data_IF_181649165020
#
_entry.id   IF_181649165020
#
_cell.length_a   1.000
_cell.length_b   1.000
_cell.length_c   1.000
_cell.angle_alpha   90.00
_cell.angle_beta   90.00
_cell.angle_gamma   90.00
#
_symmetry.space_group_name_H-M   'P 1'
#
loop_
_entity.id
_entity.type
_entity.pdbx_description
1 polymer ?
#
# COMPACT_ATOMS: atom_id res chain seq x y z
N UNK A 1 3.07 11.34 1.34
CA UNK A 1 1.80 9.97 1.37
C UNK A 1 1.73 10.74 -0.29
N UNK A 2 1.02 9.26 -1.10
CA UNK A 2 0.52 9.01 -2.51
C UNK A 2 -0.42 8.46 -2.72
N UNK A 3 -0.67 8.02 -4.10
CA UNK A 3 -1.37 7.24 -4.65
C UNK A 3 -0.97 6.70 -5.76
N UNK A 4 -1.97 5.67 -6.30
CA UNK A 4 -1.92 4.63 -7.07
C UNK A 4 -2.11 5.48 -8.44
N UNK A 5 -3.19 6.13 -8.52
CA UNK A 5 -3.59 7.17 -9.40
C UNK A 5 -3.52 8.52 -9.23
N UNK A 6 -3.14 9.31 -9.58
CA UNK A 6 -2.78 11.07 -9.63
C UNK A 6 -4.07 11.77 -9.95
N UNK A 7 -4.61 11.25 -10.79
CA UNK A 7 -5.76 11.87 -11.19
C UNK A 7 -7.45 11.37 -10.72
N UNK A 8 -8.42 12.30 -10.26
CA UNK A 8 -9.90 11.77 -9.67
C UNK A 8 -10.56 10.91 -10.79
N UNK A 9 -10.26 9.62 -10.28
CA UNK A 9 -10.95 8.71 -11.55
C UNK A 9 -12.87 8.60 -11.22
N UNK A 10 -13.85 8.45 -12.23
CA UNK A 10 -15.18 8.49 -11.90
C UNK A 10 -15.50 7.01 -11.20
N UNK A 11 -16.62 7.48 -9.74
CA UNK A 11 -17.06 6.93 -9.10
C UNK A 11 -15.90 6.28 -7.85
N UNK A 12 -14.59 6.99 -7.88
CA UNK A 12 -13.53 6.46 -7.06
C UNK A 12 -13.34 5.12 -7.84
N UNK A 13 -13.26 4.25 -8.65
CA UNK A 13 -12.57 3.24 -9.29
C UNK A 13 -12.18 3.48 -10.79
N UNK A 14 -10.35 3.60 -10.59
CA UNK A 14 -9.36 3.99 -11.72
C UNK A 14 -9.51 2.11 -12.22
N UNK A 15 -9.84 2.44 -13.85
CA UNK A 15 -9.58 1.87 -14.60
C UNK A 15 -8.24 0.70 -14.60
N UNK A 16 -7.87 -0.23 -14.74
CA UNK A 16 -6.92 -0.75 -14.98
C UNK A 16 -5.65 0.10 -16.02
N UNK A 17 -6.25 0.43 -16.77
CA UNK A 17 -5.51 0.99 -18.15
C UNK A 17 -4.67 2.30 -17.59
N UNK A 18 -5.95 3.33 -16.56
CA UNK A 18 -5.28 4.21 -15.61
C UNK A 18 -4.63 4.19 -14.72
N UNK A 19 -4.33 3.04 -14.15
CA UNK A 19 -3.33 2.37 -12.94
C UNK A 19 -1.82 2.01 -13.78
N UNK A 20 -2.13 1.79 -14.84
CA UNK A 20 -1.11 1.31 -15.47
C UNK A 20 -0.49 2.54 -16.44
N UNK A 21 -1.01 3.26 -16.86
CA UNK A 21 -0.95 5.17 -17.24
C UNK A 21 -0.09 6.11 -16.48
N UNK A 22 -0.25 5.68 -15.22
CA UNK A 22 -0.16 6.15 -13.58
C UNK A 22 1.25 5.72 -13.10
N UNK A 23 1.34 4.40 -13.56
CA UNK A 23 2.48 3.64 -12.98
C UNK A 23 3.75 4.47 -12.62
N UNK A 24 4.18 5.11 -14.41
CA UNK A 24 5.18 5.78 -14.07
C UNK A 24 5.96 6.51 -13.24
N UNK A 25 4.65 7.20 -12.77
CA UNK A 25 5.09 8.40 -11.58
C UNK A 25 4.97 8.10 -10.68
N UNK A 26 4.34 7.00 -10.25
CA UNK A 26 4.59 6.03 -8.94
C UNK A 26 6.08 5.27 -8.87
N UNK A 27 6.33 4.67 -9.58
CA UNK A 27 7.73 4.37 -9.93
C UNK A 27 9.12 5.68 -9.68
N UNK A 28 8.84 6.56 -10.32
CA UNK A 28 9.78 8.40 -10.39
C UNK A 28 9.58 8.32 -8.57
N UNK A 29 8.03 8.60 -8.08
CA UNK A 29 8.33 8.57 -6.60
C UNK A 29 8.88 8.03 -5.68
N UNK A 30 9.08 6.63 -5.80
CA UNK A 30 9.83 5.74 -5.06
C UNK A 30 11.17 5.82 -5.46
N UNK A 31 11.55 5.98 -6.37
CA UNK A 31 13.08 6.24 -6.33
C UNK A 31 13.35 7.28 -6.10
N UNK A 32 12.59 8.40 -5.70
CA UNK A 32 12.94 9.63 -5.26
C UNK A 32 12.76 9.67 -3.69
N UNK A 33 12.61 8.36 -3.07
CA UNK A 33 12.29 7.84 -1.81
C UNK A 33 13.19 6.59 -1.52
N UNK A 34 14.75 6.45 -1.54
CA UNK A 34 15.69 6.00 -1.07
C UNK A 34 15.55 5.79 0.09
N UNK A 35 15.19 6.49 1.10
CA UNK A 35 15.33 5.79 2.77
C UNK A 35 13.99 5.20 3.10
N UNK A 36 12.90 5.40 2.52
CA UNK A 36 11.46 4.37 3.07
C UNK A 36 11.96 2.86 3.46
N UNK A 37 11.94 3.03 4.43
CA UNK A 37 11.69 0.91 4.99
C UNK A 37 10.66 0.59 5.38
N UNK A 38 9.66 1.31 5.63
CA UNK A 38 8.17 1.00 5.83
C UNK A 38 7.16 1.68 5.36
N UNK A 39 6.24 0.86 4.28
CA UNK A 39 5.43 1.47 3.25
C UNK A 39 4.18 0.84 3.71
N UNK A 40 3.20 1.72 3.90
CA UNK A 40 1.52 1.01 4.55
C UNK A 40 0.65 1.36 3.25
N UNK A 41 0.01 0.78 2.82
CA UNK A 41 -1.02 0.41 1.46
C UNK A 41 -2.46 0.81 1.88
N UNK A 42 -3.26 1.46 1.27
CA UNK A 42 -4.80 1.60 1.73
C UNK A 42 -5.21 0.86 0.70
N UNK A 43 -5.77 -0.30 1.37
CA UNK A 43 -6.68 -0.77 -0.22
C UNK A 43 -6.30 -1.78 -1.01
N UNK A 44 -6.72 -2.76 -1.15
CA UNK A 44 -6.26 -3.75 -2.50
C UNK A 44 -5.59 -3.06 -3.60
N UNK A 45 -6.20 -2.32 -4.44
CA UNK A 45 -5.86 -1.32 -5.45
C UNK A 45 -4.44 -0.51 -5.29
N UNK A 46 -4.10 0.02 -3.66
CA UNK A 46 -3.16 1.03 -3.71
C UNK A 46 -1.89 -0.49 -3.16
N UNK A 47 -2.35 -1.30 -2.83
CA UNK A 47 -1.61 -2.43 -1.99
C UNK A 47 -0.49 -3.28 -3.68
N UNK A 48 -1.23 -3.65 -4.71
CA UNK A 48 -1.01 -3.96 -5.96
C UNK A 48 -0.21 -3.15 -6.79
N UNK A 49 -0.87 -2.51 -6.77
CA UNK A 49 0.23 -0.76 -7.52
C UNK A 49 1.50 -0.75 -7.08
N UNK A 50 1.49 -0.79 -5.98
CA UNK A 50 2.90 0.06 -5.33
C UNK A 50 3.80 -1.44 -5.33
N UNK A 51 3.37 -2.78 -5.20
CA UNK A 51 4.15 -4.06 -5.41
C UNK A 51 4.30 -4.19 -6.98
N UNK A 52 3.73 -3.76 -7.47
CA UNK A 52 4.08 -3.49 -9.05
C UNK A 52 5.56 -2.25 -9.42
N UNK A 53 4.79 -0.87 -9.05
CA UNK A 53 5.73 0.00 -9.29
C UNK A 53 7.09 0.05 -8.19
N UNK A 54 7.11 -1.02 -6.94
CA UNK A 54 8.31 -1.13 -7.01
C UNK A 54 9.54 -2.92 -7.34
N UNK A 55 8.14 -3.13 -8.46
CA UNK A 55 9.34 -4.55 -8.99
C UNK A 55 8.85 -5.92 -8.52
N UNK A 56 8.34 -5.76 -7.05
CA UNK A 56 8.18 -6.98 -6.53
C UNK A 56 7.07 -7.75 -7.10
N UNK A 57 6.26 -7.16 -8.03
CA UNK A 57 5.42 -8.14 -8.96
C UNK A 57 5.86 -9.17 -9.91
N UNK A 58 6.99 -8.48 -10.03
CA UNK A 58 7.36 -9.44 -11.79
C UNK A 58 8.82 -10.34 -10.75
N UNK A 59 9.38 -9.50 -9.67
CA UNK A 59 10.56 -10.62 -9.13
C UNK A 59 10.03 -11.62 -8.26
N UNK A 60 9.26 -11.42 -7.42
CA UNK A 60 8.06 -12.49 -6.34
C UNK A 60 6.83 -13.70 -7.42
N UNK A 61 7.17 -14.86 -7.36
CA UNK A 61 6.36 -15.63 -7.96
C UNK A 61 4.84 -15.69 -7.44
N UNK A 62 4.05 -15.66 -7.76
CA UNK A 62 2.58 -15.18 -7.51
C UNK A 62 2.38 -16.07 -6.21
N UNK A 63 2.71 -16.99 -5.39
CA UNK A 63 2.65 -17.67 -4.70
C UNK A 63 3.62 -17.18 -3.17
N UNK A 64 4.15 -16.31 -3.43
CA UNK A 64 5.21 -15.54 -2.34
C UNK A 64 5.25 -13.88 -2.49
N UNK A 65 4.21 -13.46 -3.92
CA UNK A 65 3.69 -12.32 -3.56
C UNK A 65 2.81 -11.48 -2.06
N UNK A 66 3.50 -10.45 -1.32
CA UNK A 66 2.39 -10.37 0.06
C UNK A 66 1.05 -10.12 -0.59
N UNK A 67 0.08 -10.69 0.51
CA UNK A 67 -1.06 -11.02 0.73
C UNK A 67 -2.16 -9.88 0.90
N UNK A 68 -2.73 -9.20 0.34
CA UNK A 68 -4.00 -8.33 0.91
C UNK A 68 -4.72 -8.87 1.83
N UNK A 69 -4.20 -8.35 3.12
CA UNK A 69 -5.44 -8.43 4.43
C UNK A 69 -4.93 -7.10 5.51
N UNK A 70 -6.15 -6.89 5.69
CA UNK A 70 -5.86 -5.70 6.89
C UNK A 70 -5.01 -6.35 8.24
N UNK A 71 -4.08 -5.44 8.53
CA UNK A 71 -3.05 -5.63 9.27
C UNK A 71 -2.09 -6.36 8.58
N UNK A 72 -1.93 -7.12 7.82
CA UNK A 72 -0.83 -8.01 7.56
C UNK A 72 0.46 -7.17 7.36
N UNK A 73 1.66 -7.65 7.80
CA UNK A 73 2.86 -7.33 7.73
C UNK A 73 3.74 -8.48 6.94
N UNK A 74 4.23 -7.84 6.00
CA UNK A 74 5.17 -8.59 4.86
C UNK A 74 6.33 -7.74 5.04
N UNK A 75 8.10 -8.60 5.09
CA UNK A 75 9.19 -7.95 4.96
C UNK A 75 9.63 -8.66 3.68
N UNK A 76 9.87 -7.53 2.94
CA UNK A 76 10.79 -8.12 1.63
C UNK A 76 12.11 -8.20 1.68
N UNK A 77 12.13 -8.98 0.33
CA UNK A 77 13.91 -9.71 0.49
C UNK A 77 15.01 -8.31 0.08
N UNK A 78 14.23 -7.04 0.28
CA UNK A 78 15.35 -5.72 0.35
C UNK A 78 15.00 -5.41 2.22
N UNK A 79 14.78 -5.82 2.89
CA UNK A 79 14.31 -5.38 4.29
C UNK A 79 13.32 -4.60 4.09
N UNK A 80 12.60 -4.06 3.06
CA UNK A 80 11.04 -2.77 3.12
C UNK A 80 10.10 -3.76 4.14
N UNK A 81 9.65 -3.16 5.01
CA UNK A 81 8.45 -3.79 5.67
C UNK A 81 6.90 -3.66 4.90
N UNK A 82 6.15 -3.77 4.03
CA UNK A 82 4.99 -3.48 3.98
C UNK A 82 4.04 -3.81 5.06
N UNK A 83 3.00 -2.96 4.60
CA UNK A 83 1.78 -3.43 5.50
C UNK A 83 0.60 -2.99 5.01
N UNK A 84 -0.10 -4.04 4.92
CA UNK A 84 -1.45 -3.80 4.21
C UNK A 84 -2.68 -3.45 5.20
N UNK A 85 -3.84 -2.23 5.08
CA UNK A 85 -4.69 -1.71 5.51
C UNK A 85 -6.01 -1.73 4.40
N UNK A 86 -7.34 -2.12 4.92
CA UNK A 86 -8.14 -1.34 4.36
C UNK A 86 -8.23 -0.02 4.14
N UNK A 87 -8.91 0.49 3.18
CA UNK A 87 -8.70 1.54 2.63
C UNK A 87 -9.55 2.31 3.53
N UNK A 88 -9.16 3.93 3.98
CA UNK A 88 -10.25 4.62 5.11
C UNK A 88 -11.50 5.60 3.99
N UNK A 89 -11.96 4.85 3.22
CA UNK A 89 -13.51 5.13 2.77
C UNK A 89 -14.69 5.43 3.50
N UNK A 90 -15.23 6.34 3.12
CA UNK A 90 -16.67 6.68 3.54
C UNK A 90 -17.40 4.73 3.86
N UNK A 91 -17.16 4.29 2.88
CA UNK A 91 -18.21 2.92 2.77
C UNK A 91 -17.54 2.10 3.73
N UNK A 92 -15.93 2.12 3.88
CA UNK A 92 -15.32 1.46 4.64
C UNK A 92 -15.86 1.85 6.44
N UNK A 93 -15.54 2.87 6.20
CA UNK A 93 -15.77 3.26 8.24
C UNK A 93 -17.63 3.24 8.29
N UNK A 94 -18.18 3.55 7.73
CA UNK A 94 -19.74 3.36 8.10
C UNK A 94 -20.01 2.09 7.96
N UNK A 95 -19.55 1.15 7.26
CA UNK A 95 -19.81 -0.30 7.71
C UNK A 95 -19.30 -0.86 8.46
N UNK A 96 -18.38 -0.25 9.59
CA UNK A 96 -17.71 -1.01 10.47
C UNK A 96 -16.35 -2.06 9.84
N UNK A 97 -16.45 -2.30 8.27
CA UNK A 97 -15.42 -2.81 8.01
C UNK A 97 -14.25 -2.51 8.15
N UNK A 98 -14.16 -1.10 8.47
CA UNK A 98 -12.41 -0.65 9.10
C UNK A 98 -13.28 0.21 10.62
N UNK A 99 -13.11 -0.35 11.34
CA UNK A 99 -13.02 0.64 12.67
C UNK A 99 -12.05 1.74 13.05
N UNK A 100 -12.28 2.96 13.80
CA UNK A 100 -11.39 3.59 14.09
C UNK A 100 -10.39 2.48 14.94
N UNK A 101 -10.74 2.11 15.89
CA UNK A 101 -9.80 1.23 16.36
C UNK A 101 -8.98 0.35 15.78
N UNK A 102 -9.44 0.15 14.64
CA UNK A 102 -8.54 -1.05 13.60
C UNK A 102 -7.13 0.03 12.92
N UNK A 103 -7.92 1.76 12.71
CA UNK A 103 -7.35 2.38 12.05
C UNK A 103 -6.68 2.76 12.91
N UNK A 104 -6.25 3.21 14.36
CA UNK A 104 -5.42 3.38 15.22
C UNK A 104 -4.14 2.68 15.17
N UNK A 105 -4.61 0.83 15.31
CA UNK A 105 -4.11 -0.14 15.49
C UNK A 105 -3.12 -0.40 14.62
N UNK A 106 -3.26 0.00 13.40
CA UNK A 106 -1.84 -0.38 11.80
C UNK A 106 -1.28 0.85 12.45
N UNK A 107 -1.92 2.42 12.67
CA UNK A 107 -0.85 3.26 12.87
C UNK A 107 0.11 3.08 14.00
N UNK A 108 -0.21 2.44 15.09
CA UNK A 108 0.42 2.15 16.15
C UNK A 108 1.20 1.10 16.10
N UNK A 109 0.91 0.03 15.14
CA UNK A 109 2.17 -1.04 14.58
C UNK A 109 3.21 -0.32 13.80
N UNK A 110 2.65 0.71 12.86
CA UNK A 110 3.36 1.66 11.81
C UNK A 110 4.72 1.71 13.02
N UNK A 111 4.79 2.65 14.14
CA UNK A 111 5.20 3.60 14.68
C UNK A 111 6.14 2.46 15.57
N UNK A 112 5.71 1.33 15.76
CA UNK A 112 6.93 0.53 16.34
C UNK A 112 7.24 0.03 15.75
N UNK A 113 7.36 -0.25 14.44
CA UNK A 113 8.33 -0.83 13.36
C UNK A 113 9.36 0.14 12.79
N UNK A 114 8.99 0.97 13.17
CA UNK A 114 9.66 2.34 12.76
C UNK A 114 11.11 2.46 13.41
N UNK A 115 10.57 2.74 14.40
CA UNK A 115 11.42 2.41 16.11
C UNK A 115 12.22 1.19 15.90
N UNK A 116 11.72 0.32 15.32
CA UNK A 116 12.88 -0.89 15.44
C UNK A 116 13.85 -0.85 14.71
N UNK A 117 13.62 0.01 13.64
CA UNK A 117 15.03 0.39 12.11
C UNK A 117 15.99 1.22 12.65
N UNK A 118 15.82 2.16 13.26
CA UNK A 118 16.37 3.25 14.23
C UNK A 118 17.68 3.03 14.76
#
# INVERSE_FOLDING_TARGET
VTAAARCAPPANKPAPAELANCRPYLEAELRLLPRVRVVLTLGRIAHDAWLRAAGWWSRLPPAARPPFRHGAVTRLPDGTILIASYHPSRQNTNTGRLTRAMWHAVFRRVRSLVDSIR
#
